data_IF_352348280445
#
_entry.id   IF_352348280445
#
_cell.length_a   1.000
_cell.length_b   1.000
_cell.length_c   1.000
_cell.angle_alpha   90.00
_cell.angle_beta   90.00
_cell.angle_gamma   90.00
#
_symmetry.space_group_name_H-M   'P 1'
#
loop_
_entity.id
_entity.type
_entity.pdbx_description
1 polymer ?
#
# COMPACT_ATOMS: atom_id res chain seq x y z
N UNK A 1 -10.73 -1.77 17.39
CA UNK A 1 -11.28 -1.73 16.21
C UNK A 1 -11.03 -2.48 15.01
N UNK A 2 -12.15 -4.32 14.87
CA UNK A 2 -11.39 -4.90 14.00
C UNK A 2 -11.66 -4.35 12.90
N UNK A 3 -10.79 -3.53 11.84
CA UNK A 3 -11.46 -3.64 10.32
C UNK A 3 -11.56 -5.06 9.82
N UNK A 4 -13.28 -4.96 9.11
CA UNK A 4 -13.44 -6.21 8.50
C UNK A 4 -12.01 -6.04 7.04
N UNK A 5 -11.77 -7.55 7.18
CA UNK A 5 -10.26 -7.62 6.88
C UNK A 5 -10.62 -7.17 4.94
N UNK A 6 -12.24 -8.20 4.61
CA UNK A 6 -13.07 -8.09 3.25
C UNK A 6 -12.82 -6.58 2.71
N UNK A 7 -12.79 -5.78 3.70
CA UNK A 7 -13.19 -4.40 2.91
C UNK A 7 -11.32 -3.88 2.18
N UNK A 8 -10.31 -4.29 3.02
CA UNK A 8 -9.05 -4.20 2.38
C UNK A 8 -8.61 -4.73 1.19
N UNK A 9 -9.15 -5.99 1.13
CA UNK A 9 -8.99 -6.64 0.46
C UNK A 9 -9.62 -6.24 -1.34
N UNK A 10 -11.02 -5.95 -0.78
CA UNK A 10 -11.79 -5.61 -1.73
C UNK A 10 -11.33 -4.09 -2.56
N UNK A 11 -11.11 -3.23 -1.34
CA UNK A 11 -10.72 -2.04 -2.07
C UNK A 11 -8.89 -2.06 -2.91
N UNK A 12 -8.09 -3.05 -2.37
CA UNK A 12 -6.93 -3.08 -2.96
C UNK A 12 -7.35 -3.77 -4.15
N UNK A 13 -8.34 -4.77 -4.29
CA UNK A 13 -8.53 -5.48 -5.27
C UNK A 13 -9.35 -4.31 -6.79
N UNK A 14 -10.39 -4.05 -6.24
CA UNK A 14 -10.61 -2.69 -6.89
C UNK A 14 -9.85 -1.54 -7.51
N UNK A 15 -8.99 -0.80 -7.11
CA UNK A 15 -8.10 -0.40 -7.30
C UNK A 15 -6.78 -0.84 -8.20
N UNK A 16 -6.53 -2.30 -8.02
CA UNK A 16 -5.58 -3.28 -9.12
C UNK A 16 -6.36 -3.03 -10.34
N UNK A 17 -7.88 -3.58 -9.97
CA UNK A 17 -8.13 -3.29 -11.39
C UNK A 17 -8.21 -2.00 -11.78
N UNK A 18 -8.50 -0.76 -11.29
CA UNK A 18 -8.57 0.99 -12.25
C UNK A 18 -7.22 0.84 -12.78
N UNK A 19 -6.32 0.28 -11.61
CA UNK A 19 -4.68 0.48 -12.70
C UNK A 19 -4.48 -0.72 -13.73
N UNK A 20 -5.26 -1.60 -13.75
CA UNK A 20 -4.87 -2.64 -15.27
C UNK A 20 -5.81 -1.80 -16.24
N UNK A 21 -6.82 -1.42 -15.95
CA UNK A 21 -7.88 -0.44 -17.13
C UNK A 21 -7.20 0.81 -17.26
N UNK A 22 -6.94 1.76 -16.15
CA UNK A 22 -6.13 3.21 -17.06
C UNK A 22 -4.52 3.06 -17.00
N UNK A 23 -3.85 1.79 -16.96
CA UNK A 23 -2.71 2.53 -17.35
C UNK A 23 -2.41 2.23 -18.28
N UNK A 24 -0.89 3.39 -19.12
CA UNK A 24 0.21 3.38 -20.18
C UNK A 24 0.68 2.37 -19.93
N UNK A 25 0.97 1.68 -19.09
CA UNK A 25 2.13 0.51 -19.10
C UNK A 25 1.40 -0.85 -19.20
N UNK A 26 2.16 -1.74 -19.94
CA UNK A 26 1.78 -3.21 -19.93
C UNK A 26 1.35 -3.99 -18.33
N UNK A 27 -0.08 -4.46 -18.38
CA UNK A 27 -0.54 -5.31 -17.19
C UNK A 27 0.75 -6.69 -17.17
N UNK A 28 0.89 -6.82 -16.14
CA UNK A 28 1.76 -8.17 -16.37
C UNK A 28 0.98 -9.00 -15.29
N UNK A 29 1.14 -8.53 -14.14
CA UNK A 29 0.48 -9.68 -12.66
C UNK A 29 -0.12 -9.01 -11.60
N UNK A 30 -0.64 -9.32 -10.92
CA UNK A 30 -0.62 -8.77 -9.46
C UNK A 30 0.14 -9.62 -8.08
N UNK A 31 0.19 -9.42 -7.21
CA UNK A 31 1.48 -9.75 -6.34
C UNK A 31 0.59 -9.80 -4.98
N UNK A 32 0.11 -11.03 -4.30
CA UNK A 32 -0.57 -10.62 -2.80
C UNK A 32 0.51 -10.66 -1.75
N UNK A 33 0.11 -10.55 -0.85
CA UNK A 33 0.82 -9.87 0.79
C UNK A 33 1.82 -11.47 0.59
N UNK A 34 1.21 -12.56 0.71
CA UNK A 34 1.99 -13.61 0.66
C UNK A 34 3.28 -13.82 -0.69
N UNK A 35 3.35 -13.07 -1.27
CA UNK A 35 4.01 -13.17 -2.45
C UNK A 35 3.90 -14.09 -3.89
N UNK A 36 2.53 -14.51 -3.51
CA UNK A 36 2.30 -15.24 -4.67
C UNK A 36 1.74 -14.45 -5.72
N UNK A 37 1.59 -14.70 -6.65
CA UNK A 37 1.09 -14.22 -8.10
C UNK A 37 -0.46 -14.19 -8.27
N UNK A 38 -1.17 -13.75 -8.02
CA UNK A 38 -2.83 -13.50 -8.56
C UNK A 38 -2.90 -12.84 -9.47
N UNK A 39 -4.44 -13.85 -10.04
CA UNK A 39 -4.49 -13.59 -11.29
C UNK A 39 -6.22 -13.00 -11.31
N UNK A 40 -6.22 -11.65 -11.27
CA UNK A 40 -7.88 -10.70 -11.60
C UNK A 40 -8.94 -11.48 -12.05
N UNK A 41 -8.79 -12.17 -12.64
CA UNK A 41 -9.79 -12.97 -14.19
C UNK A 41 -10.44 -14.12 -13.42
N UNK A 42 -9.34 -14.52 -12.29
CA UNK A 42 -9.87 -15.85 -12.14
C UNK A 42 -9.67 -16.09 -10.65
N UNK A 43 -11.00 -15.83 -9.87
CA UNK A 43 -10.51 -15.85 -8.46
C UNK A 43 -12.07 -15.77 -8.18
N UNK A 44 -12.47 -16.92 -6.90
CA UNK A 44 -13.99 -16.70 -6.24
C UNK A 44 -13.71 -16.11 -5.32
N UNK A 45 -14.93 -14.86 -5.46
CA UNK A 45 -15.51 -13.70 -4.76
C UNK A 45 -15.28 -14.02 -3.09
N UNK A 46 -15.28 -15.01 -2.33
CA UNK A 46 -14.59 -15.37 -1.31
C UNK A 46 -13.41 -15.81 -0.81
N UNK A 47 -12.58 -15.46 -1.77
CA UNK A 47 -10.98 -15.78 -1.88
C UNK A 47 -9.78 -14.59 -2.25
N UNK A 48 -10.53 -13.19 -2.19
CA UNK A 48 -9.86 -12.25 -2.59
C UNK A 48 -8.12 -12.34 -1.78
N UNK A 49 -7.30 -12.35 -1.90
CA UNK A 49 -6.16 -12.14 -1.35
C UNK A 49 -6.15 -10.59 -1.33
N UNK A 50 -4.56 -10.12 -0.07
CA UNK A 50 -4.54 -8.67 -0.19
C UNK A 50 -3.53 -8.55 -0.79
N UNK A 51 -4.18 -7.91 -2.25
CA UNK A 51 -2.84 -7.54 -2.71
C UNK A 51 -2.00 -6.39 -2.84
N UNK A 52 -0.92 -6.64 -2.55
CA UNK A 52 0.48 -5.88 -2.32
C UNK A 52 0.50 -4.60 -3.21
N UNK A 53 1.02 -5.54 -4.32
CA UNK A 53 2.04 -5.32 -5.54
C UNK A 53 0.72 -5.39 -6.76
N UNK A 54 0.79 -4.33 -7.77
CA UNK A 54 0.44 -4.42 -9.49
C UNK A 54 1.78 -4.66 -9.88
N UNK A 55 2.24 -5.39 -10.92
CA UNK A 55 3.64 -5.22 -12.08
C UNK A 55 3.41 -4.99 -13.05
N UNK A 56 3.58 -3.83 -13.54
CA UNK A 56 3.47 -3.14 -14.86
C UNK A 56 4.89 -3.43 -15.28
N UNK A 57 5.12 -2.90 -16.91
CA UNK A 57 6.13 -3.04 -17.93
C UNK A 57 5.96 -2.16 -18.89
N UNK A 58 7.15 -0.73 -18.76
CA UNK A 58 6.89 0.17 -19.91
C UNK A 58 7.41 -0.78 -21.18
N UNK A 59 7.56 0.21 -22.08
CA UNK A 59 7.63 -0.24 -23.50
C UNK A 59 9.03 -0.78 -24.08
N UNK A 60 9.95 -0.59 -23.13
CA UNK A 60 10.97 -0.95 -23.38
C UNK A 60 11.30 -2.23 -22.19
N UNK A 61 10.03 -2.46 -21.84
CA UNK A 61 10.78 -4.33 -21.04
C UNK A 61 10.80 -4.06 -19.23
N UNK A 62 10.97 -2.59 -18.77
CA UNK A 62 11.17 -2.12 -17.47
C UNK A 62 10.24 -2.78 -16.70
N UNK A 63 10.19 -3.22 -15.58
CA UNK A 63 8.78 -3.48 -14.89
C UNK A 63 9.21 -2.43 -13.39
N UNK A 64 8.04 -2.30 -13.22
CA UNK A 64 7.60 -1.08 -12.10
C UNK A 64 6.68 -2.25 -11.04
N UNK A 65 7.25 -1.97 -9.97
CA UNK A 65 6.11 -2.73 -8.74
C UNK A 65 5.30 -1.21 -8.40
N UNK A 66 4.02 -1.43 -8.16
CA UNK A 66 3.05 -0.46 -8.09
C UNK A 66 2.05 -0.96 -7.05
N UNK A 67 1.59 -0.02 -5.73
CA UNK A 67 0.66 -0.65 -4.96
C UNK A 67 -0.70 -0.31 -5.21
N UNK A 68 -1.90 -0.83 -4.94
CA UNK A 68 -3.26 -0.81 -5.58
C UNK A 68 -3.68 0.78 -4.43
N UNK A 69 -3.22 1.52 -4.71
CA UNK A 69 -3.41 3.04 -3.39
C UNK A 69 -3.49 4.00 -4.57
N UNK A 70 -4.16 4.77 -3.99
CA UNK A 70 -4.42 6.36 -5.09
C UNK A 70 -2.79 6.88 -5.86
N UNK A 71 -1.86 6.63 -5.27
CA UNK A 71 -0.59 7.34 -5.67
C UNK A 71 0.04 6.32 -7.14
N UNK A 72 -0.17 4.88 -6.83
CA UNK A 72 0.01 4.18 -7.52
C UNK A 72 -0.91 3.95 -8.77
N UNK A 73 -1.74 4.50 -8.78
CA UNK A 73 -3.03 4.58 -9.96
C UNK A 73 -2.69 5.85 -10.57
N UNK A 74 -2.31 6.84 -9.60
CA UNK A 74 -1.34 7.89 -10.68
C UNK A 74 -0.26 7.83 -11.99
N UNK A 75 0.54 7.53 -10.95
CA UNK A 75 2.02 6.57 -11.73
C UNK A 75 1.43 5.75 -13.28
N UNK A 76 0.52 4.97 -12.47
CA UNK A 76 0.00 4.22 -13.94
C UNK A 76 -0.34 4.70 -14.80
N UNK A 77 -1.51 5.77 -14.59
CA UNK A 77 -1.87 6.70 -15.94
C UNK A 77 -0.67 7.39 -16.01
N UNK A 78 0.68 7.96 -15.60
CA UNK A 78 1.30 8.75 -16.38
C UNK A 78 1.14 10.07 -15.60
N UNK A 79 -0.03 10.63 -15.00
CA UNK A 79 0.31 11.46 -14.08
C UNK A 79 1.21 12.10 -13.35
N UNK A 80 1.85 11.18 -12.90
CA UNK A 80 3.17 11.39 -11.90
C UNK A 80 4.67 10.15 -12.58
N UNK A 81 5.50 10.72 -12.06
CA UNK A 81 6.62 9.82 -12.79
C UNK A 81 7.29 9.22 -11.75
N UNK A 82 7.87 8.16 -11.48
CA UNK A 82 8.49 7.13 -10.98
C UNK A 82 9.03 7.36 -10.18
N UNK A 83 10.09 8.63 -9.75
CA UNK A 83 10.83 9.39 -8.53
C UNK A 83 9.82 9.56 -7.49
N UNK A 84 8.62 10.90 -7.95
CA UNK A 84 7.43 11.39 -7.41
C UNK A 84 6.63 9.82 -6.62
N UNK A 85 6.10 9.41 -7.37
CA UNK A 85 5.47 8.03 -6.88
C UNK A 85 6.12 7.32 -5.63
N UNK A 86 7.74 7.08 -5.72
CA UNK A 86 8.55 6.55 -4.73
C UNK A 86 8.79 7.83 -3.32
N UNK A 87 9.09 9.01 -3.95
CA UNK A 87 8.70 10.23 -2.97
C UNK A 87 7.72 9.81 -2.04
N UNK A 88 6.66 9.67 -2.32
CA UNK A 88 4.98 9.96 -1.74
C UNK A 88 5.04 8.64 -1.04
N UNK A 89 5.90 7.21 -1.48
CA UNK A 89 5.41 6.08 -0.67
C UNK A 89 6.59 6.57 0.95
N UNK A 90 7.88 6.99 0.08
CA UNK A 90 8.87 7.30 1.69
C UNK A 90 8.18 8.52 2.37
N UNK A 91 7.34 9.50 2.19
CA UNK A 91 6.63 10.26 2.77
C UNK A 91 5.88 10.05 3.74
N UNK A 92 5.15 8.77 3.58
CA UNK A 92 4.22 8.27 4.57
C UNK A 92 5.17 7.17 5.47
N UNK A 93 5.75 6.55 4.88
CA UNK A 93 6.75 6.03 5.96
C UNK A 93 7.25 6.94 6.77
N UNK A 94 7.88 7.76 6.81
CA UNK A 94 8.36 8.76 7.91
C UNK A 94 7.13 9.04 8.62
N UNK A 95 6.32 9.60 8.06
CA UNK A 95 4.81 10.39 8.51
C UNK A 95 4.58 9.50 9.82
N UNK A 96 3.84 8.04 9.28
CA UNK A 96 4.23 6.67 10.42
C UNK A 96 4.84 7.03 11.77
N UNK A 97 6.36 6.64 11.36
CA UNK A 97 7.65 6.82 12.23
C UNK A 97 7.37 7.60 13.02
N UNK A 98 7.11 9.13 12.89
CA UNK A 98 6.58 10.14 13.70
C UNK A 98 5.77 10.26 14.33
N UNK A 99 4.23 9.89 13.75
CA UNK A 99 3.43 9.02 14.90
C UNK A 99 3.94 8.29 16.06
N UNK A 100 4.36 7.06 15.79
CA UNK A 100 4.94 6.37 16.50
C UNK A 100 5.83 6.50 17.79
N UNK A 101 6.63 7.81 16.89
CA UNK A 101 7.83 8.34 18.38
C UNK A 101 7.44 9.30 19.43
N UNK A 102 5.84 10.02 18.58
CA UNK A 102 5.21 11.26 19.12
C UNK A 102 4.51 10.08 20.53
N UNK A 103 3.93 9.20 20.07
CA UNK A 103 3.02 8.66 20.78
C UNK A 103 3.41 7.46 22.30
N UNK A 104 4.88 7.14 21.66
CA UNK A 104 6.10 6.63 22.53
C UNK A 104 6.08 7.40 23.41
N UNK A 105 6.90 8.77 23.13
CA UNK A 105 7.19 9.83 23.97
C UNK A 105 6.26 10.28 24.83
N UNK A 106 5.26 10.29 24.68
CA UNK A 106 4.23 10.78 25.27
C UNK A 106 3.60 9.19 26.73
N UNK A 107 3.81 8.56 26.19
CA UNK A 107 2.99 6.93 26.96
C UNK A 107 4.84 6.51 28.08
N UNK A 108 5.53 7.36 28.00
CA UNK A 108 6.96 7.17 28.40
C UNK A 108 6.96 8.37 29.43
N UNK A 109 6.34 9.61 28.90
CA UNK A 109 6.24 10.68 29.81
C UNK A 109 5.36 10.50 31.09
N UNK A 110 3.97 10.28 30.76
CA UNK A 110 3.31 9.61 31.96
C UNK A 110 3.69 8.50 32.50
N UNK A 111 4.22 7.77 32.22
CA UNK A 111 4.73 6.42 32.86
C UNK A 111 5.85 7.00 34.51
N UNK A 112 6.67 7.35 33.54
CA UNK A 112 7.73 8.87 34.48
C UNK A 112 6.92 9.25 36.04
N UNK A 113 6.25 10.48 35.05
CA UNK A 113 5.47 11.30 35.91
C UNK A 113 4.71 10.61 37.11
N UNK A 114 4.20 9.11 37.06
CA UNK A 114 3.14 8.31 37.11
C UNK A 114 4.53 7.65 38.93
N UNK A 115 4.99 7.60 37.97
CA UNK A 115 6.19 6.58 39.23
C UNK A 115 7.03 7.79 40.20
N UNK A 116 6.93 8.80 39.76
CA UNK A 116 8.11 9.99 40.65
C UNK A 116 6.40 10.39 41.70
N UNK A 117 5.12 10.44 41.38
CA UNK A 117 4.16 10.88 42.00
C UNK A 117 4.22 9.49 43.35
N UNK A 118 4.32 8.36 43.14
CA UNK A 118 4.26 7.07 43.77
C UNK A 118 5.49 7.02 45.32
N UNK A 119 6.69 7.84 44.61
CA UNK A 119 7.94 7.87 44.93
C UNK A 119 8.13 9.08 46.04
#
# INVERSE_FOLDING_TARGET
MCFSTNAIETQAYETALKIREASIYKFVRTESADGNAFDLDNHSPDEIPVITKVILEDNNGHPYSVEPNPFGLKFAKGEINYNEYKKSQNKDVAMGIGILCVTAGLFLSISWAFVQWMT
#
